data_IF_993891069770
#
_entry.id   IF_993891069770
#
_cell.length_a   1.000
_cell.length_b   1.000
_cell.length_c   1.000
_cell.angle_alpha   90.00
_cell.angle_beta   90.00
_cell.angle_gamma   90.00
#
_symmetry.space_group_name_H-M   'P 1'
#
loop_
_entity.id
_entity.type
_entity.pdbx_description
1 polymer ?
#
# COMPACT_ATOMS: atom_id res chain seq x y z
N UNK A 1 4.33 -6.74 -5.41
CA UNK A 1 5.60 -7.12 -6.34
C UNK A 1 5.50 -8.35 -6.94
N UNK A 2 5.25 -9.12 -6.62
CA UNK A 2 4.95 -10.84 -7.42
C UNK A 2 3.55 -11.11 -8.20
N UNK A 3 2.65 -10.17 -7.88
CA UNK A 3 1.54 -10.30 -8.88
C UNK A 3 1.71 -9.59 -10.37
N UNK A 4 3.04 -8.69 -10.26
CA UNK A 4 3.43 -7.70 -11.54
C UNK A 4 4.51 -8.51 -12.17
N UNK A 5 5.00 -9.33 -11.17
CA UNK A 5 6.43 -10.15 -11.64
C UNK A 5 5.74 -11.54 -12.73
N UNK A 6 4.71 -12.35 -12.11
CA UNK A 6 4.29 -13.34 -12.66
C UNK A 6 3.97 -12.96 -13.82
N UNK A 7 3.20 -11.85 -13.58
CA UNK A 7 2.28 -11.70 -14.98
C UNK A 7 2.72 -11.31 -16.22
N UNK A 8 4.23 -10.21 -15.88
CA UNK A 8 5.24 -9.99 -16.75
C UNK A 8 5.74 -11.50 -17.71
N UNK A 9 6.01 -12.28 -16.61
CA UNK A 9 7.00 -13.27 -16.94
C UNK A 9 6.18 -14.56 -17.73
N UNK A 10 4.67 -14.35 -17.51
CA UNK A 10 3.59 -14.88 -18.83
C UNK A 10 3.46 -13.60 -19.92
N UNK A 11 3.83 -12.52 -20.06
CA UNK A 11 4.01 -11.79 -21.75
C UNK A 11 2.46 -11.26 -20.85
N UNK A 12 1.58 -11.04 -19.26
CA UNK A 12 -0.08 -10.72 -19.34
C UNK A 12 0.50 -9.25 -18.97
N UNK A 13 -0.45 -8.54 -19.14
CA UNK A 13 -0.39 -7.47 -18.21
C UNK A 13 -0.99 -6.99 -16.98
N UNK A 14 -0.42 -6.25 -16.21
CA UNK A 14 -1.13 -6.29 -14.58
C UNK A 14 -2.13 -5.29 -15.12
N UNK A 15 -3.56 -5.97 -15.22
CA UNK A 15 -4.70 -5.01 -15.36
C UNK A 15 -5.28 -3.91 -14.37
N UNK A 16 -4.72 -4.37 -12.82
CA UNK A 16 -4.97 -3.54 -11.37
C UNK A 16 -4.90 -4.41 -10.53
N UNK A 17 -5.36 -3.67 -9.04
CA UNK A 17 -5.34 -4.03 -7.86
C UNK A 17 -6.73 -3.62 -7.09
N UNK A 18 -6.61 -4.38 -5.98
CA UNK A 18 -7.71 -4.11 -5.13
C UNK A 18 -7.63 -4.26 -3.83
N UNK A 19 -7.55 -2.81 -2.85
CA UNK A 19 -7.55 -2.76 -1.71
C UNK A 19 -8.47 -2.69 -0.47
N UNK A 20 -8.98 -3.00 0.63
CA UNK A 20 -9.86 -2.25 1.84
C UNK A 20 -8.96 -0.80 2.02
N UNK A 21 -9.79 0.45 1.65
CA UNK A 21 -8.99 1.38 2.11
C UNK A 21 -10.28 2.63 3.00
N UNK A 22 -9.44 3.36 3.83
CA UNK A 22 -10.33 4.35 4.19
C UNK A 22 -9.31 5.73 4.72
N UNK A 23 -9.79 6.99 4.21
CA UNK A 23 -9.04 8.21 4.11
C UNK A 23 -9.35 8.82 5.58
N UNK A 24 -9.64 7.89 6.65
CA UNK A 24 -9.26 8.03 8.32
C UNK A 24 -7.98 8.23 8.56
N UNK A 25 -7.98 8.33 9.49
CA UNK A 25 -6.33 8.35 10.05
C UNK A 25 -7.01 7.10 11.56
N UNK A 26 -6.56 5.76 10.76
CA UNK A 26 -6.60 4.37 11.66
C UNK A 26 -5.49 3.72 11.98
N UNK A 27 -5.49 2.71 12.82
CA UNK A 27 -4.44 1.70 13.37
C UNK A 27 -5.06 0.71 12.82
N UNK A 28 -5.08 0.23 12.00
CA UNK A 28 -5.72 -1.24 11.65
C UNK A 28 -5.11 -2.35 11.01
N UNK A 29 -4.20 -1.55 10.12
CA UNK A 29 -2.74 -2.60 9.54
C UNK A 29 -1.61 -2.08 10.09
N UNK A 30 -0.65 -3.12 10.58
CA UNK A 30 0.56 -2.97 10.85
C UNK A 30 1.41 -2.82 10.00
N UNK A 31 2.48 -1.74 10.24
CA UNK A 31 3.50 -1.40 9.13
C UNK A 31 3.03 -0.48 7.95
N UNK A 32 3.75 -0.17 7.15
CA UNK A 32 4.07 1.35 6.28
C UNK A 32 4.32 2.37 6.65
N UNK A 33 4.39 3.16 5.88
CA UNK A 33 5.07 4.74 6.52
C UNK A 33 4.61 5.08 7.99
N UNK A 34 3.64 4.73 8.51
CA UNK A 34 3.20 5.26 10.40
C UNK A 34 4.10 4.31 10.65
N UNK A 35 5.00 3.44 10.51
CA UNK A 35 5.22 2.64 12.02
C UNK A 35 4.43 1.84 12.41
N UNK A 36 3.17 1.64 12.24
CA UNK A 36 2.22 0.99 13.14
C UNK A 36 2.44 -0.30 13.57
N UNK A 37 2.82 -0.68 14.70
CA UNK A 37 2.84 -1.79 15.52
C UNK A 37 2.07 -2.63 16.11
N UNK A 38 1.81 -3.96 16.76
CA UNK A 38 0.65 -4.37 16.87
C UNK A 38 -0.35 -3.56 18.37
N UNK A 39 0.71 -2.99 19.27
CA UNK A 39 0.36 -2.07 20.03
C UNK A 39 -0.56 -1.17 20.02
N UNK A 40 -0.32 -0.61 18.78
CA UNK A 40 -1.02 0.80 18.31
C UNK A 40 -2.59 0.26 17.77
N UNK A 41 -2.71 -0.78 17.50
CA UNK A 41 -4.13 -1.11 17.08
C UNK A 41 -5.10 -1.05 17.68
N UNK A 42 -5.19 -1.30 19.28
CA UNK A 42 -5.97 -0.57 19.83
C UNK A 42 -6.74 0.62 20.13
N UNK A 43 -5.83 1.79 19.27
CA UNK A 43 -5.95 2.70 19.40
C UNK A 43 -7.35 3.62 18.27
N UNK A 44 -7.42 3.15 17.11
CA UNK A 44 -8.31 3.41 16.22
C UNK A 44 -8.75 2.24 15.27
N UNK A 45 -8.84 0.95 16.15
CA UNK A 45 -9.37 -0.08 15.11
C UNK A 45 -10.70 0.19 15.15
N UNK A 46 -11.41 0.60 13.81
CA UNK A 46 -12.98 1.06 13.55
C UNK A 46 -13.64 0.40 12.75
N UNK A 47 -13.27 -0.42 12.48
CA UNK A 47 -13.61 -1.83 11.56
C UNK A 47 -14.04 -3.21 12.47
N UNK A 48 -15.29 -3.66 12.26
CA UNK A 48 -15.75 -4.88 12.68
C UNK A 48 -15.25 -5.81 11.58
N UNK A 49 -15.23 -5.73 10.49
CA UNK A 49 -15.06 -6.43 9.32
C UNK A 49 -12.87 -6.41 9.04
N UNK A 50 -13.00 -6.93 7.57
CA UNK A 50 -10.90 -6.78 8.12
C UNK A 50 -10.29 -5.66 8.41
N UNK A 51 -9.35 -5.72 8.85
CA UNK A 51 -8.19 -4.02 8.72
C UNK A 51 -8.12 -3.35 7.36
N UNK A 52 -8.54 -2.23 7.75
CA UNK A 52 -8.06 -1.07 6.39
C UNK A 52 -7.18 -0.53 6.57
N UNK A 53 -6.49 0.01 4.98
CA UNK A 53 -5.10 0.69 5.03
C UNK A 53 -5.68 1.98 5.08
N UNK A 54 -4.34 2.58 6.13
CA UNK A 54 -5.23 3.99 6.01
C UNK A 54 -4.70 5.25 5.04
N UNK A 55 -4.60 6.31 5.14
CA UNK A 55 -4.35 7.28 4.03
C UNK A 55 -2.93 7.19 4.02
N UNK A 56 -1.96 7.20 4.71
CA UNK A 56 -0.77 7.00 4.13
C UNK A 56 -0.17 5.90 3.80
N UNK A 57 -0.85 4.44 4.43
CA UNK A 57 -0.51 3.17 3.84
C UNK A 57 -0.78 3.06 2.40
N UNK A 58 -1.78 3.65 1.88
CA UNK A 58 -2.57 3.54 0.49
C UNK A 58 -1.69 4.40 -0.43
N UNK A 59 -1.02 5.27 0.10
CA UNK A 59 -0.58 6.85 -0.93
C UNK A 59 1.23 6.21 -1.26
N UNK A 60 1.55 5.28 0.09
CA UNK A 60 2.47 4.45 -0.04
C UNK A 60 2.46 3.33 -1.17
N UNK A 61 1.35 2.33 -1.22
CA UNK A 61 0.85 1.24 -2.02
C UNK A 61 0.85 1.86 -3.39
N UNK A 62 0.39 3.21 -3.57
CA UNK A 62 0.27 3.93 -5.00
C UNK A 62 1.38 4.02 -5.54
N UNK A 63 2.74 4.16 -4.80
CA UNK A 63 3.93 4.53 -5.15
C UNK A 63 4.79 3.44 -5.36
N UNK A 64 4.26 2.18 -4.44
CA UNK A 64 4.90 1.27 -4.64
C UNK A 64 4.83 0.67 -5.84
N UNK A 65 3.36 0.36 -6.42
CA UNK A 65 2.88 0.21 -7.54
C UNK A 65 3.16 1.08 -9.01
N UNK A 66 3.53 2.41 -8.91
CA UNK A 66 3.89 2.76 -9.66
C UNK A 66 5.65 2.59 -10.07
N UNK A 67 6.07 2.22 -9.49
CA UNK A 67 7.70 2.11 -9.30
C UNK A 67 7.69 0.70 -9.98
N UNK A 68 6.71 0.05 -9.54
CA UNK A 68 7.14 -1.68 -9.89
C UNK A 68 6.11 -1.67 -11.57
N UNK A 69 5.25 -0.54 -12.26
CA UNK A 69 4.93 -0.96 -13.56
C UNK A 69 6.12 -0.01 -14.44
N UNK A 70 6.44 0.89 -13.70
CA UNK A 70 7.88 1.40 -14.20
C UNK A 70 8.74 1.62 -13.62
N UNK A 71 9.88 0.75 -13.48
CA UNK A 71 11.05 0.67 -13.16
C UNK A 71 11.90 1.91 -13.42
N UNK A 72 11.73 2.52 -14.75
CA UNK A 72 12.93 3.55 -15.17
C UNK A 72 12.35 4.53 -14.59
N UNK A 73 11.17 4.53 -14.09
CA UNK A 73 11.15 6.34 -13.37
C UNK A 73 11.24 5.92 -12.33
N UNK A 74 12.47 5.61 -11.54
CA UNK A 74 12.34 5.68 -10.47
C UNK A 74 12.40 6.99 -9.78
N UNK A 75 11.31 7.37 -8.72
CA UNK A 75 10.84 8.30 -7.93
C UNK A 75 12.16 8.87 -7.14
N UNK A 76 12.64 9.65 -8.22
CA UNK A 76 13.51 11.53 -7.04
C UNK A 76 12.14 11.58 -5.98
N UNK A 77 13.74 11.26 -4.58
CA UNK A 77 12.82 11.87 -3.48
C UNK A 77 13.02 13.28 -3.73
N UNK A 78 11.75 14.02 -3.82
CA UNK A 78 12.00 15.57 -3.76
C UNK A 78 12.74 15.89 -2.05
N UNK A 79 13.69 16.10 -1.70
CA UNK A 79 13.94 16.18 -0.47
C UNK A 79 13.50 17.33 -0.13
N UNK A 80 12.65 17.36 0.85
CA UNK A 80 11.87 18.45 1.57
C UNK A 80 11.48 18.16 3.17
#
# INVERSE_FOLDING_TARGET
RQFIEVLRAEGLEPGGVHFEMTGQDVTECVSGAGHLSEADLSSRYHTHCDPRLNADQALEMAFQISDALNPAQGFRRAAE
#
